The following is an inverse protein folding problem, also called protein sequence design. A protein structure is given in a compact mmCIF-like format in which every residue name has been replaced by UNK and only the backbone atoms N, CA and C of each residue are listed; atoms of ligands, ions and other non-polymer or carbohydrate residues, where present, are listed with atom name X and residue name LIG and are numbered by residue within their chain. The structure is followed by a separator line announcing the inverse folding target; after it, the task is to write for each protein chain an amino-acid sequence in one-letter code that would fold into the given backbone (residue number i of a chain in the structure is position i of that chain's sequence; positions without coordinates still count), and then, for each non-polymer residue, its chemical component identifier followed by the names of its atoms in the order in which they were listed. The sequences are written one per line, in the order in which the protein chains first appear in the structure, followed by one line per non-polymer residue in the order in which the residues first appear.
data_IF_238919650242
#
_entry.id   IF_238919650242
#
_cell.length_a   1.000
_cell.length_b   1.000
_cell.length_c   1.000
_cell.angle_alpha   90.00
_cell.angle_beta   90.00
_cell.angle_gamma   90.00
#
_symmetry.space_group_name_H-M   'P 1'
#
loop_
_entity.id
_entity.type
_entity.pdbx_description
1 polymer ?
#
# COMPACT_ATOMS: atom_id res chain seq x y z
N UNK A 1 22.71 15.82 -24.89
CA UNK A 1 22.92 15.92 -25.88
C UNK A 1 23.97 17.36 -25.56
N UNK A 2 23.93 17.83 -24.48
CA UNK A 2 24.87 19.02 -24.19
C UNK A 2 25.88 18.71 -23.42
N UNK A 3 27.04 19.03 -23.77
CA UNK A 3 28.52 18.56 -22.90
C UNK A 3 28.35 18.56 -21.46
N UNK A 4 27.83 20.35 -21.16
CA UNK A 4 27.94 21.53 -19.93
C UNK A 4 27.38 20.12 -18.57
N UNK A 5 26.49 19.32 -19.29
CA UNK A 5 25.66 18.31 -17.94
C UNK A 5 26.86 17.29 -17.89
N UNK A 6 27.46 16.63 -18.80
CA UNK A 6 28.62 15.86 -18.25
C UNK A 6 29.07 16.24 -17.44
N UNK A 7 30.15 17.00 -17.90
CA UNK A 7 31.01 18.15 -16.67
C UNK A 7 30.70 18.53 -15.45
N UNK A 8 29.00 18.79 -15.34
CA UNK A 8 28.38 18.84 -14.06
C UNK A 8 28.23 17.37 -13.31
N UNK A 9 27.83 16.67 -14.24
CA UNK A 9 27.94 15.65 -13.96
C UNK A 9 28.81 14.48 -12.95
N UNK A 10 29.77 14.94 -13.71
CA UNK A 10 30.99 14.19 -13.06
C UNK A 10 31.52 14.80 -12.05
N UNK A 11 31.42 16.26 -12.06
CA UNK A 11 32.13 17.16 -10.69
C UNK A 11 31.00 16.27 -9.43
N UNK A 12 29.54 16.36 -9.36
CA UNK A 12 28.69 16.43 -8.71
C UNK A 12 28.62 14.69 -8.58
N UNK A 13 28.60 14.10 -9.22
CA UNK A 13 28.90 12.46 -9.29
C UNK A 13 29.97 12.28 -7.92
N UNK A 14 31.07 12.64 -8.54
CA UNK A 14 32.63 12.69 -7.91
C UNK A 14 32.78 12.91 -6.46
N UNK A 15 31.63 14.11 -6.28
CA UNK A 15 31.98 14.35 -4.69
C UNK A 15 30.91 13.16 -3.49
N UNK A 16 29.62 13.50 -5.04
CA UNK A 16 28.51 12.17 -3.80
C UNK A 16 29.06 11.03 -3.80
N UNK A 17 30.20 10.37 -4.35
CA UNK A 17 30.52 9.27 -4.40
C UNK A 17 31.74 9.14 -3.63
N UNK A 18 32.00 10.18 -3.01
CA UNK A 18 33.11 10.47 -2.17
C UNK A 18 32.16 10.13 -0.33
N UNK A 19 31.18 10.72 -0.60
CA UNK A 19 30.51 10.45 0.88
C UNK A 19 30.06 9.34 1.25
N UNK A 20 29.57 8.69 -0.30
CA UNK A 20 28.72 7.15 0.43
C UNK A 20 29.80 6.00 -0.06
N UNK A 21 29.90 5.17 0.92
CA UNK A 21 31.23 4.15 0.95
C UNK A 21 30.66 3.03 -0.04
N UNK A 22 29.23 2.86 -0.26
CA UNK A 22 28.55 1.89 -0.64
C UNK A 22 29.16 1.98 -2.15
N UNK A 23 29.28 0.61 -2.90
CA UNK A 23 29.45 0.02 -4.51
C UNK A 23 28.32 0.46 -5.31
N UNK A 24 27.59 1.02 -4.64
CA UNK A 24 26.33 1.00 -5.53
C UNK A 24 25.79 2.47 -5.89
N UNK A 25 25.55 2.87 -6.88
CA UNK A 25 24.97 4.61 -7.19
C UNK A 25 23.60 4.12 -7.85
N UNK A 26 22.44 4.90 -7.03
CA UNK A 26 21.49 4.83 -7.95
C UNK A 26 20.75 5.93 -8.85
N UNK A 27 21.05 5.89 -10.22
CA UNK A 27 20.93 7.14 -10.89
C UNK A 27 19.28 7.48 -11.63
N UNK A 28 18.62 6.67 -10.73
CA UNK A 28 17.13 6.83 -11.16
C UNK A 28 17.10 6.32 -12.14
N UNK A 29 15.89 6.99 -13.36
CA UNK A 29 15.62 6.62 -15.15
C UNK A 29 14.79 6.40 -15.40
N UNK A 30 13.14 6.89 -14.39
CA UNK A 30 12.01 6.84 -14.32
C UNK A 30 11.83 7.86 -15.28
N UNK A 31 10.31 7.50 -16.00
CA UNK A 31 9.15 8.21 -16.53
C UNK A 31 10.02 9.37 -17.17
N UNK A 32 10.73 9.29 -17.79
CA UNK A 32 11.30 10.06 -19.21
C UNK A 32 9.97 10.27 -20.03
N UNK A 33 8.83 11.11 -20.00
CA UNK A 33 7.81 11.25 -21.26
C UNK A 33 8.61 11.51 -22.46
N UNK A 34 9.65 11.87 -22.62
CA UNK A 34 10.35 12.36 -24.02
C UNK A 34 9.73 13.51 -24.28
N UNK A 35 9.05 13.69 -23.98
CA UNK A 35 8.05 15.12 -24.99
C UNK A 35 8.85 16.50 -25.47
N UNK A 36 9.45 16.61 -24.48
CA UNK A 36 10.81 17.99 -24.24
C UNK A 36 12.01 17.68 -25.26
N UNK A 37 12.55 16.28 -25.66
CA UNK A 37 13.62 15.88 -26.47
C UNK A 37 12.73 16.07 -28.02
N UNK A 38 11.80 15.36 -27.97
CA UNK A 38 11.21 14.99 -29.25
C UNK A 38 11.14 16.91 -29.43
N UNK A 39 10.28 17.89 -28.94
CA UNK A 39 9.93 19.20 -28.90
C UNK A 39 11.57 20.36 -29.72
N UNK A 40 12.63 19.18 -29.08
CA UNK A 40 13.87 20.34 -29.15
C UNK A 40 14.63 19.85 -30.39
N UNK A 41 15.02 20.60 -31.58
CA UNK A 41 15.50 20.77 -32.64
C UNK A 41 17.21 20.24 -32.47
N UNK A 42 17.68 20.88 -31.22
CA UNK A 42 19.13 20.34 -31.53
C UNK A 42 18.88 19.08 -30.56
N UNK A 43 18.15 18.59 -29.98
CA UNK A 43 17.87 17.37 -29.73
C UNK A 43 17.92 16.15 -30.64
N UNK A 44 17.05 16.47 -31.03
CA UNK A 44 16.13 15.92 -32.83
C UNK A 44 17.99 15.66 -33.74
N UNK A 45 18.46 17.11 -34.07
CA UNK A 45 19.99 17.24 -34.98
C UNK A 45 20.44 16.30 -34.07
N UNK A 46 21.01 16.40 -32.53
CA UNK A 46 22.05 14.95 -32.57
C UNK A 46 21.79 13.70 -32.43
N UNK A 47 20.40 13.51 -32.60
CA UNK A 47 19.69 11.88 -32.41
C UNK A 47 20.14 11.19 -33.91
N UNK A 48 19.95 12.33 -35.01
CA UNK A 48 19.90 12.35 -36.32
C UNK A 48 21.05 12.07 -36.88
N UNK A 49 22.15 12.55 -36.30
CA UNK A 49 23.82 12.67 -36.54
C UNK A 49 24.48 11.48 -36.08
N UNK A 50 23.63 10.67 -34.36
CA UNK A 50 24.76 10.26 -33.37
C UNK A 50 23.65 8.54 -34.38
N UNK A 51 23.00 8.38 -35.29
CA UNK A 51 22.08 7.04 -35.50
C UNK A 51 21.35 7.15 -33.80
N UNK A 52 21.43 7.70 -33.70
CA UNK A 52 20.21 7.02 -32.48
C UNK A 52 18.31 7.17 -32.57
N UNK A 53 18.02 6.16 -32.65
CA UNK A 53 15.94 5.78 -33.21
C UNK A 53 14.88 6.34 -32.49
N UNK A 54 15.66 6.78 -31.30
CA UNK A 54 14.18 7.26 -29.80
C UNK A 54 14.77 7.48 -28.92
N UNK A 55 13.93 7.94 -28.45
CA UNK A 55 14.03 8.50 -26.43
C UNK A 55 14.38 7.42 -26.06
N UNK A 56 14.51 6.24 -25.49
CA UNK A 56 14.93 5.26 -24.66
C UNK A 56 16.17 4.93 -25.22
N UNK A 57 16.72 4.82 -26.62
CA UNK A 57 18.17 4.99 -27.20
C UNK A 57 19.05 5.77 -26.75
N UNK A 58 18.69 7.65 -26.82
CA UNK A 58 18.95 8.87 -26.68
C UNK A 58 19.29 8.46 -24.81
N UNK A 59 18.68 8.19 -23.96
CA UNK A 59 18.74 7.85 -22.65
C UNK A 59 19.74 6.19 -22.31
N UNK A 60 19.47 5.93 -23.01
CA UNK A 60 20.57 4.96 -23.20
C UNK A 60 22.24 5.07 -23.24
N UNK A 61 22.02 6.15 -24.01
CA UNK A 61 23.51 7.26 -25.11
C UNK A 61 23.77 7.84 -23.51
N UNK A 62 22.82 8.74 -22.52
CA UNK A 62 23.17 9.03 -21.95
C UNK A 62 23.91 7.77 -20.12
N UNK A 63 23.08 7.10 -20.15
CA UNK A 63 23.20 6.50 -19.22
C UNK A 63 25.11 5.55 -19.12
N UNK A 64 24.86 5.33 -20.76
CA UNK A 64 26.35 4.91 -20.87
C UNK A 64 27.36 5.81 -20.75
N UNK A 65 27.43 7.09 -20.50
CA UNK A 65 28.32 7.74 -20.37
C UNK A 65 28.23 8.09 -18.58
N UNK A 66 27.12 7.84 -18.19
CA UNK A 66 27.04 7.46 -16.45
C UNK A 66 27.77 6.88 -16.25
N UNK A 67 27.67 5.92 -16.41
CA UNK A 67 28.41 4.64 -15.94
C UNK A 67 29.83 4.85 -16.27
N UNK A 68 30.51 5.17 -17.26
CA UNK A 68 31.66 5.33 -17.20
C UNK A 68 32.11 6.59 -16.11
N UNK A 69 31.55 7.32 -15.95
CA UNK A 69 31.58 8.71 -14.60
C UNK A 69 31.26 7.60 -13.04
N UNK A 70 30.64 6.81 -13.10
CA UNK A 70 30.23 6.11 -11.69
C UNK A 70 31.53 4.62 -11.42
N UNK A 71 32.23 4.52 -12.86
CA UNK A 71 32.99 3.16 -12.89
C UNK A 71 34.27 3.91 -12.15
N UNK A 72 34.90 5.22 -12.63
CA UNK A 72 35.96 5.76 -12.48
C UNK A 72 36.38 6.33 -11.08
N UNK A 73 34.70 6.21 -10.68
CA UNK A 73 34.52 6.76 -9.13
C UNK A 73 34.15 5.22 -8.35
N UNK A 74 35.06 4.16 -8.47
CA UNK A 74 34.67 2.69 -8.08
C UNK A 74 33.15 2.60 -7.90
N UNK A 75 32.12 2.98 -8.47
CA UNK A 75 31.07 2.68 -8.09
C UNK A 75 30.12 2.12 -9.52
N UNK A 76 29.20 1.11 -9.03
CA UNK A 76 28.17 0.71 -10.37
C UNK A 76 26.92 0.65 -10.26
N UNK A 77 26.54 1.04 -11.19
CA UNK A 77 25.33 1.83 -11.66
C UNK A 77 23.89 0.93 -11.44
N UNK A 78 23.14 1.23 -10.48
CA UNK A 78 21.90 1.45 -10.56
C UNK A 78 20.76 2.02 -11.17
N UNK A 79 19.53 1.72 -11.91
CA UNK A 79 18.67 2.41 -12.39
C UNK A 79 17.22 1.19 -12.40
N UNK A 80 16.58 2.31 -12.56
CA UNK A 80 14.84 1.91 -13.09
C UNK A 80 14.48 0.93 -13.79
N UNK A 81 14.30 0.32 -14.36
CA UNK A 81 13.89 -0.39 -15.30
C UNK A 81 13.58 0.48 -17.01
N UNK A 82 13.00 1.45 -16.59
CA UNK A 82 13.33 2.33 -18.28
C UNK A 82 14.61 2.07 -18.67
N UNK A 83 15.39 1.94 -17.90
CA UNK A 83 17.27 1.99 -18.41
C UNK A 83 17.67 0.39 -19.41
N UNK A 84 16.91 -0.24 -19.01
CA UNK A 84 16.98 -1.66 -19.70
C UNK A 84 17.28 -1.73 -21.01
N UNK A 85 18.14 -1.47 -21.76
CA UNK A 85 18.17 -1.41 -23.23
C UNK A 85 19.38 -2.35 -23.91
N UNK A 86 19.29 -2.95 -25.18
CA UNK A 86 20.49 -4.01 -25.15
C UNK A 86 21.68 -3.42 -25.71
N UNK A 87 22.25 -2.49 -25.40
CA UNK A 87 23.59 -2.02 -25.63
C UNK A 87 23.82 -1.46 -24.04
N UNK A 88 22.99 -1.58 -22.90
CA UNK A 88 23.33 -1.21 -21.68
C UNK A 88 24.39 -1.84 -21.49
N UNK A 89 25.73 -1.72 -20.48
CA UNK A 89 26.66 -2.91 -19.97
C UNK A 89 26.24 -3.46 -18.69
N UNK A 90 26.69 -4.70 -19.10
CA UNK A 90 25.90 -5.89 -17.89
C UNK A 90 26.23 -5.82 -16.34
N UNK A 91 27.17 -4.40 -16.26
CA UNK A 91 27.87 -3.92 -14.82
C UNK A 91 26.52 -3.38 -14.53
N UNK A 92 25.45 -2.82 -14.64
CA UNK A 92 24.32 -2.16 -14.35
C UNK A 92 23.16 -2.96 -13.77
N UNK A 93 22.65 -2.37 -12.77
CA UNK A 93 22.02 -3.31 -11.76
C UNK A 93 20.42 -2.70 -11.85
N UNK A 94 19.59 -3.33 -12.55
CA UNK A 94 18.01 -3.36 -13.58
C UNK A 94 17.41 -3.12 -12.11
N UNK A 95 16.79 -1.90 -11.20
CA UNK A 95 15.65 -2.15 -10.32
C UNK A 95 14.18 -2.25 -11.28
N UNK A 96 13.72 -3.25 -10.83
CA UNK A 96 12.07 -3.49 -11.75
C UNK A 96 10.88 -3.15 -10.31
N UNK A 97 10.42 -1.66 -10.91
CA UNK A 97 9.22 -1.50 -10.52
C UNK A 97 7.71 -1.36 -11.23
N UNK A 98 7.82 -1.40 -12.54
CA UNK A 98 6.57 -1.51 -13.32
C UNK A 98 6.06 -2.94 -13.16
N UNK A 99 7.17 -3.78 -12.76
CA UNK A 99 6.24 -5.38 -13.24
C UNK A 99 7.57 -6.14 -12.95
N UNK A 100 7.19 -7.86 -12.60
CA UNK A 100 7.97 -8.57 -12.63
C UNK A 100 8.65 -9.15 -13.59
N UNK A 101 7.93 -9.13 -14.97
CA UNK A 101 8.55 -9.14 -16.08
C UNK A 101 9.65 -8.41 -16.53
N UNK A 102 9.80 -7.46 -16.51
CA UNK A 102 11.21 -6.73 -16.51
C UNK A 102 12.49 -7.24 -15.61
N UNK A 103 12.45 -7.84 -14.29
CA UNK A 103 13.30 -8.40 -13.44
C UNK A 103 13.56 -10.14 -14.26
N UNK A 104 12.56 -10.37 -14.55
CA UNK A 104 13.20 -12.19 -15.03
C UNK A 104 13.77 -11.63 -16.39
N UNK A 105 12.97 -10.69 -17.66
CA UNK A 105 14.02 -10.28 -18.54
C UNK A 105 15.40 -9.67 -18.42
N UNK A 106 15.50 -8.74 -17.65
CA UNK A 106 17.19 -8.79 -17.21
C UNK A 106 17.85 -9.83 -17.05
N UNK A 107 17.31 -10.58 -15.67
CA UNK A 107 18.44 -11.80 -15.67
C UNK A 107 18.63 -12.66 -16.80
N UNK A 108 17.33 -12.78 -17.69
CA UNK A 108 17.82 -13.85 -18.83
C UNK A 108 19.03 -13.18 -19.64
N UNK A 109 18.83 -12.00 -19.91
CA UNK A 109 19.79 -11.13 -20.74
C UNK A 109 20.92 -10.41 -19.61
N UNK A 110 21.22 -11.49 -18.60
CA UNK A 110 22.33 -11.09 -17.80
C UNK A 110 22.76 -10.50 -17.06
N UNK A 111 21.09 -9.15 -16.53
CA UNK A 111 21.88 -8.24 -16.06
C UNK A 111 21.87 -8.86 -14.79
N UNK A 112 21.86 -8.36 -13.54
CA UNK A 112 21.45 -8.68 -12.28
C UNK A 112 20.21 -7.67 -12.01
N UNK A 113 19.18 -7.85 -11.21
CA UNK A 113 18.19 -7.20 -10.70
C UNK A 113 17.66 -6.90 -9.54
N UNK A 114 16.62 -6.42 -9.22
CA UNK A 114 15.94 -5.83 -8.05
C UNK A 114 14.31 -6.00 -7.76
N UNK A 115 13.43 -5.99 -7.58
CA UNK A 115 11.83 -6.40 -7.17
C UNK A 115 11.50 -5.06 -6.30
N UNK A 116 11.04 -3.98 -6.49
CA UNK A 116 10.20 -2.85 -6.15
C UNK A 116 8.84 -3.41 -6.51
N UNK A 117 7.85 -3.62 -7.26
CA UNK A 117 7.16 -4.12 -7.93
C UNK A 117 6.12 -4.97 -7.16
N UNK A 118 5.15 -4.51 -6.85
CA UNK A 118 4.20 -5.15 -5.51
C UNK A 118 4.82 -4.80 -4.02
N UNK A 119 5.73 -3.86 -3.53
CA UNK A 119 6.23 -3.33 -2.39
C UNK A 119 6.07 -2.33 -2.43
N UNK A 120 4.96 -1.11 -3.03
CA UNK A 120 5.03 0.23 -2.95
C UNK A 120 4.36 0.03 -1.58
N UNK A 121 4.55 0.49 -0.73
CA UNK A 121 3.73 0.74 0.84
C UNK A 121 3.70 1.85 0.70
N UNK A 122 3.59 2.84 -0.06
CA UNK A 122 2.93 4.49 -0.35
C UNK A 122 1.54 4.14 -0.99
N UNK A 123 1.33 3.18 -1.65
CA UNK A 123 -0.08 2.94 -2.02
C UNK A 123 -1.06 2.37 -1.18
N UNK A 124 -0.29 1.95 0.05
CA UNK A 124 -1.55 1.88 1.67
C UNK A 124 -1.72 0.52 1.26
N UNK A 125 -1.54 -0.83 0.92
CA UNK A 125 -1.96 -2.16 0.51
C UNK A 125 -2.04 -2.89 1.35
N UNK A 126 -2.88 -3.98 1.32
CA UNK A 126 -2.66 -4.52 2.88
C UNK A 126 -1.21 -5.52 2.87
N UNK A 127 -0.71 -6.02 4.43
CA UNK A 127 0.51 -6.54 4.32
C UNK A 127 0.35 -7.96 3.63
N UNK A 128 -0.50 -8.68 3.66
CA UNK A 128 -0.83 -10.05 2.73
C UNK A 128 -0.62 -9.77 1.37
N UNK A 129 -0.58 -8.63 0.63
CA UNK A 129 -0.79 -8.43 -0.84
C UNK A 129 0.70 -7.98 -0.90
N UNK A 130 1.18 -7.52 -0.13
CA UNK A 130 3.20 -7.75 -0.31
C UNK A 130 3.95 -8.73 0.05
N UNK A 131 3.29 -9.50 1.16
CA UNK A 131 4.16 -10.49 1.95
C UNK A 131 3.89 -11.50 0.94
N UNK A 132 2.78 -11.77 -0.35
CA UNK A 132 2.85 -13.04 -1.27
C UNK A 132 3.53 -12.48 -2.40
N UNK A 133 3.68 -11.37 -2.58
CA UNK A 133 4.50 -10.67 -3.50
C UNK A 133 6.52 -11.51 -3.53
N UNK A 134 6.27 -12.65 -4.14
CA UNK A 134 7.63 -13.01 -4.33
C UNK A 134 8.99 -12.71 -5.92
N UNK A 135 9.78 -12.38 -5.38
CA UNK A 135 10.93 -11.87 -6.12
C UNK A 135 10.94 -13.13 -7.60
N UNK A 136 10.77 -14.10 -7.22
CA UNK A 136 11.03 -15.39 -7.60
C UNK A 136 9.73 -16.54 -7.46
N UNK A 137 8.90 -16.62 -8.15
CA UNK A 137 6.80 -17.19 -7.71
C UNK A 137 7.48 -18.30 -8.29
N UNK A 138 6.51 -18.86 -7.49
CA UNK A 138 6.34 -20.50 -8.28
C UNK A 138 6.10 -20.68 -9.74
N UNK A 139 6.82 -21.43 -10.43
CA UNK A 139 7.32 -21.46 -11.88
C UNK A 139 7.42 -20.36 -12.74
N UNK A 140 8.18 -19.39 -12.00
CA UNK A 140 9.67 -18.76 -12.74
C UNK A 140 10.01 -19.88 -13.29
N UNK A 141 10.43 -19.10 -14.86
CA UNK A 141 11.35 -20.15 -16.24
C UNK A 141 12.67 -19.38 -15.80
N UNK A 142 13.49 -19.59 -14.98
CA UNK A 142 14.72 -19.27 -15.50
C UNK A 142 15.50 -20.45 -14.78
N UNK A 143 17.08 -20.36 -15.65
CA UNK A 143 17.81 -21.20 -14.97
C UNK A 143 18.74 -20.88 -13.84
N UNK A 144 19.59 -21.98 -13.40
CA UNK A 144 20.13 -22.31 -11.96
C UNK A 144 21.15 -20.40 -12.00
N UNK A 145 21.65 -20.31 -13.09
CA UNK A 145 22.50 -19.29 -13.45
C UNK A 145 21.96 -17.85 -13.42
N UNK A 146 20.54 -17.60 -14.40
CA UNK A 146 19.76 -16.57 -14.14
C UNK A 146 18.85 -16.33 -12.95
N UNK A 147 18.93 -17.25 -12.26
CA UNK A 147 18.16 -17.37 -10.67
C UNK A 147 19.28 -16.16 -9.71
N UNK A 148 20.72 -16.64 -10.07
CA UNK A 148 21.60 -15.70 -9.42
C UNK A 148 21.80 -14.15 -9.91
N UNK A 149 21.34 -13.76 -10.70
CA UNK A 149 20.66 -12.68 -11.17
C UNK A 149 20.00 -11.76 -10.37
N UNK A 150 18.88 -12.52 -9.78
CA UNK A 150 17.86 -12.05 -9.09
C UNK A 150 18.63 -11.96 -7.52
N UNK A 151 18.58 -10.36 -7.59
CA UNK A 151 19.50 -10.04 -5.91
C UNK A 151 18.24 -10.33 -4.90
N UNK A 152 16.84 -9.62 -5.05
CA UNK A 152 15.95 -9.65 -3.92
C UNK A 152 15.15 -8.64 -3.81
N UNK A 153 14.30 -7.62 -3.49
CA UNK A 153 13.58 -6.69 -3.44
C UNK A 153 13.86 -5.62 -2.22
N UNK A 154 13.00 -4.88 -2.72
CA UNK A 154 13.07 -3.59 -2.01
C UNK A 154 11.38 -2.84 -1.76
N UNK A 155 11.34 -2.26 -0.18
CA UNK A 155 9.90 -1.83 -0.45
C UNK A 155 10.35 0.14 -0.31
N UNK A 156 9.20 0.35 -1.32
CA UNK A 156 9.19 1.94 -1.86
C UNK A 156 8.41 2.43 -0.86
N UNK A 157 8.75 3.29 -0.45
CA UNK A 157 8.20 5.01 0.59
C UNK A 157 8.47 5.64 -0.22
N UNK A 158 7.35 5.91 -1.08
CA UNK A 158 7.21 7.49 -1.79
C UNK A 158 6.73 8.53 -1.17
N UNK A 159 7.03 9.91 -1.33
CA UNK A 159 6.65 10.64 0.12
C UNK A 159 5.60 11.78 0.01
N UNK A 160 5.01 11.72 -1.25
CA UNK A 160 3.83 12.15 -1.35
C UNK A 160 2.61 12.85 -0.26
N UNK A 161 2.44 11.81 0.24
CA UNK A 161 1.37 11.63 0.85
C UNK A 161 1.88 11.07 2.54
N UNK A 162 3.19 11.47 3.05
CA UNK A 162 3.44 10.97 4.15
C UNK A 162 3.82 12.26 5.30
N UNK A 163 4.54 12.47 6.11
CA UNK A 163 5.04 13.74 7.16
C UNK A 163 6.17 12.68 7.69
N UNK A 164 7.04 13.70 8.61
CA UNK A 164 7.59 12.94 9.67
C UNK A 164 6.50 12.07 10.88
N UNK A 165 5.64 12.96 10.95
CA UNK A 165 4.56 12.17 12.06
C UNK A 165 3.88 10.76 11.40
N UNK A 166 4.15 10.97 10.32
CA UNK A 166 2.90 9.28 9.64
C UNK A 166 3.91 8.62 8.90
N UNK A 167 4.95 8.95 8.60
CA UNK A 167 6.11 7.87 7.75
C UNK A 167 6.02 6.53 8.56
N UNK A 168 6.55 6.44 9.86
CA UNK A 168 6.09 5.23 10.29
C UNK A 168 5.04 4.23 10.38
N UNK A 169 3.94 5.00 10.29
CA UNK A 169 2.59 4.27 10.40
C UNK A 169 2.63 3.59 9.07
N UNK A 170 3.25 4.24 7.58
CA UNK A 170 3.09 3.51 6.70
C UNK A 170 4.38 2.70 6.11
N UNK A 171 5.39 2.81 6.66
CA UNK A 171 6.34 1.57 6.76
C UNK A 171 5.84 0.58 7.65
N UNK A 172 5.68 0.65 8.84
CA UNK A 172 5.60 -0.32 9.55
C UNK A 172 3.86 -0.46 9.91
N UNK A 173 3.76 -1.41 10.37
CA UNK A 173 4.23 -3.04 10.49
C UNK A 173 4.76 -3.73 8.92
N UNK A 174 4.14 -3.10 7.67
CA UNK A 174 3.79 -3.80 6.49
C UNK A 174 5.14 -3.88 5.74
N UNK A 175 6.33 -3.30 6.24
CA UNK A 175 7.93 -3.75 5.90
C UNK A 175 8.38 -4.94 6.35
N UNK A 176 7.88 -5.36 7.46
CA UNK A 176 8.48 -6.53 8.57
C UNK A 176 7.90 -7.97 7.82
N UNK A 177 6.74 -7.85 7.40
CA UNK A 177 6.06 -8.81 6.40
C UNK A 177 7.26 -8.90 5.31
N UNK A 178 7.46 -7.36 4.31
CA UNK A 178 8.28 -7.54 3.16
C UNK A 178 9.51 -8.43 3.66
N UNK A 179 10.02 -8.01 4.53
CA UNK A 179 11.49 -8.65 5.29
C UNK A 179 11.55 -9.97 5.64
N UNK A 180 10.10 -10.44 6.26
CA UNK A 180 10.28 -12.40 6.24
C UNK A 180 9.98 -12.43 4.65
N UNK A 181 9.21 -11.66 3.69
CA UNK A 181 9.49 -12.53 1.97
C UNK A 181 11.00 -12.75 1.88
N UNK A 182 11.64 -11.64 2.25
CA UNK A 182 12.97 -11.25 1.53
C UNK A 182 14.07 -12.24 2.32
N UNK A 183 13.86 -12.91 3.13
CA UNK A 183 14.74 -13.39 4.18
C UNK A 183 14.27 -15.05 4.26
N UNK A 184 13.08 -15.24 4.53
CA UNK A 184 12.69 -16.37 4.97
C UNK A 184 12.10 -17.34 3.66
N UNK A 185 12.66 -19.07 4.05
CA UNK A 185 11.60 -19.60 2.77
C UNK A 185 10.72 -19.60 1.85
N UNK A 186 11.05 -19.69 0.65
CA UNK A 186 9.93 -19.17 -0.21
C UNK A 186 8.37 -19.91 0.11
N UNK A 187 8.46 -21.25 0.79
CA UNK A 187 7.63 -21.98 1.23
C UNK A 187 6.63 -21.24 2.13
N UNK A 188 7.38 -20.33 3.13
CA UNK A 188 6.54 -19.82 4.13
C UNK A 188 5.60 -18.65 3.86
N UNK A 189 4.38 -18.67 3.64
CA UNK A 189 3.25 -18.12 2.91
C UNK A 189 1.68 -18.00 3.19
N UNK A 190 1.87 -18.61 4.65
CA UNK A 190 0.54 -18.79 5.75
C UNK A 190 0.00 -17.32 6.35
N UNK A 191 -0.68 -16.66 5.72
CA UNK A 191 -1.00 -15.02 5.77
C UNK A 191 -1.44 -14.86 7.10
N UNK A 192 -2.48 -16.00 7.86
CA UNK A 192 -2.49 -15.93 9.15
C UNK A 192 -1.72 -16.00 10.42
N UNK A 193 -0.30 -16.92 10.34
CA UNK A 193 0.28 -16.97 10.89
C UNK A 193 1.27 -15.91 11.21
N UNK A 194 1.65 -15.50 9.47
CA UNK A 194 2.32 -14.02 9.16
C UNK A 194 1.75 -12.85 10.19
N UNK A 195 0.45 -12.35 10.00
CA UNK A 195 -0.35 -11.36 10.67
C UNK A 195 -0.12 -11.45 12.43
N UNK A 196 -0.09 -12.83 12.94
CA UNK A 196 -0.29 -12.79 14.24
C UNK A 196 1.08 -12.65 14.53
N UNK A 197 2.41 -12.97 13.52
CA UNK A 197 3.95 -13.06 14.49
C UNK A 197 4.19 -10.94 13.81
N UNK A 198 3.50 -11.07 12.71
CA UNK A 198 3.77 -9.15 12.76
C UNK A 198 3.34 -8.48 14.09
N UNK A 199 1.99 -8.81 14.32
CA UNK A 199 1.13 -8.28 15.75
C UNK A 199 2.56 -8.15 16.78
N UNK A 200 3.00 -8.72 17.08
CA UNK A 200 4.39 -8.61 17.97
C UNK A 200 5.38 -7.80 17.52
N UNK A 201 5.80 -7.93 16.52
CA UNK A 201 7.02 -7.16 15.83
C UNK A 201 6.74 -5.90 15.93
N UNK A 202 5.15 -5.27 15.72
CA UNK A 202 5.09 -3.85 15.31
C UNK A 202 4.78 -3.31 16.72
N UNK A 203 4.98 -3.98 17.78
CA UNK A 203 4.89 -3.81 19.02
C UNK A 203 6.14 -3.83 19.43
N UNK A 204 7.05 -4.94 19.28
CA UNK A 204 8.33 -4.29 20.11
C UNK A 204 9.02 -3.37 18.81
N UNK A 205 8.83 -3.14 17.77
CA UNK A 205 9.34 -2.00 17.11
C UNK A 205 8.97 -0.32 17.92
N UNK A 206 8.23 -0.40 18.43
CA UNK A 206 8.52 0.75 19.38
C UNK A 206 9.69 1.11 20.46
N UNK A 207 9.95 -0.06 21.02
CA UNK A 207 11.42 -0.74 21.78
C UNK A 207 12.65 0.81 20.91
N UNK A 208 12.79 0.48 19.99
CA UNK A 208 13.44 0.91 18.63
C UNK A 208 13.37 2.40 18.24
N UNK A 209 12.21 3.22 18.86
CA UNK A 209 11.62 4.83 18.72
C UNK A 209 10.79 4.80 17.78
N UNK A 210 10.24 3.60 17.19
CA UNK A 210 9.29 4.06 16.06
C UNK A 210 8.05 4.24 16.47
N UNK A 211 7.70 5.24 15.62
CA UNK A 211 6.51 5.96 15.99
C UNK A 211 4.83 5.53 15.83
N UNK A 212 4.95 4.59 15.00
CA UNK A 212 3.99 4.17 14.10
C UNK A 212 2.39 3.97 15.11
N UNK A 213 2.66 3.70 16.15
CA UNK A 213 1.60 3.60 17.80
C UNK A 213 1.65 4.35 18.35
N UNK A 214 2.56 5.00 18.84
CA UNK A 214 2.62 6.17 19.57
C UNK A 214 1.92 7.31 18.73
N UNK A 215 2.37 7.88 17.22
CA UNK A 215 1.55 9.01 16.64
C UNK A 215 -0.09 8.98 16.36
N UNK A 216 -0.50 7.06 16.49
CA UNK A 216 -1.64 7.23 15.94
C UNK A 216 -2.42 8.01 17.09
N UNK A 217 -2.36 7.42 18.59
CA UNK A 217 -2.77 8.47 19.08
C UNK A 217 -2.99 9.46 19.02
N UNK A 218 -1.91 10.00 19.12
CA UNK A 218 -1.40 12.33 19.26
C UNK A 218 -1.95 12.63 18.39
N UNK A 219 -2.65 12.16 16.79
CA UNK A 219 -2.87 12.38 15.63
C UNK A 219 -4.60 12.41 16.36
N UNK A 220 -5.14 11.58 16.58
CA UNK A 220 -6.16 11.70 16.87
C UNK A 220 -6.61 12.20 18.54
N UNK A 221 -5.71 12.99 19.08
CA UNK A 221 -5.94 13.70 20.25
C UNK A 221 -5.68 15.60 19.55
N UNK A 222 -5.06 15.22 18.33
CA UNK A 222 -5.37 16.35 17.04
C UNK A 222 -6.52 17.01 16.77
N UNK A 223 -7.01 15.70 16.09
CA UNK A 223 -8.16 15.70 15.73
C UNK A 223 -9.55 16.12 16.33
N UNK A 224 -9.38 15.70 17.76
CA UNK A 224 -10.69 15.66 18.80
C UNK A 224 -10.14 17.17 19.88
N UNK A 225 -9.35 17.69 19.23
CA UNK A 225 -9.30 18.62 19.61
C UNK A 225 -9.02 19.01 21.39
N UNK A 226 -7.86 17.79 21.56
CA UNK A 226 -7.58 17.11 22.80
C UNK A 226 -8.48 16.77 23.72
N UNK A 227 -9.60 16.61 23.37
CA UNK A 227 -11.12 15.41 23.98
C UNK A 227 -10.79 13.89 24.19
N UNK A 228 -11.47 13.58 24.50
CA UNK A 228 -11.42 11.89 24.89
C UNK A 228 -11.24 11.54 23.45
N UNK A 229 -10.33 10.69 22.99
CA UNK A 229 -10.24 9.97 21.39
C UNK A 229 -10.91 8.56 21.45
N UNK A 230 -11.91 8.23 22.63
CA UNK A 230 -12.06 7.05 22.28
C UNK A 230 -13.51 6.74 21.25
N UNK A 231 -14.61 7.50 21.05
CA UNK A 231 -15.51 7.34 19.71
C UNK A 231 -14.36 7.75 18.60
N UNK A 232 -13.64 8.53 18.49
CA UNK A 232 -13.07 8.75 17.13
C UNK A 232 -12.34 7.48 16.66
N UNK A 233 -11.46 6.85 17.66
CA UNK A 233 -10.09 5.76 17.32
C UNK A 233 -11.42 4.74 17.50
N UNK A 234 -12.82 4.35 18.10
CA UNK A 234 -13.74 3.29 17.31
C UNK A 234 -14.04 3.03 15.79
N UNK A 235 -14.44 4.46 15.74
CA UNK A 235 -14.26 4.59 13.90
C UNK A 235 -12.79 4.70 13.32
N UNK A 236 -12.15 5.43 13.65
CA UNK A 236 -10.73 5.51 12.68
C UNK A 236 -10.10 3.65 12.80
N UNK A 237 -10.73 2.85 13.66
CA UNK A 237 -9.92 1.56 14.06
C UNK A 237 -11.06 0.83 12.83
N UNK A 238 -12.07 1.28 11.98
CA UNK A 238 -12.82 0.35 11.43
C UNK A 238 -12.46 0.91 9.76
N UNK A 239 -11.63 2.03 9.61
CA UNK A 239 -11.74 2.88 8.46
C UNK A 239 -10.12 2.05 7.60
N UNK A 240 -10.09 2.74 6.50
CA UNK A 240 -9.02 2.44 5.90
C UNK A 240 -8.58 3.84 4.45
N UNK A 241 -7.30 4.15 4.64
CA UNK A 241 -7.05 5.24 3.80
C UNK A 241 -7.03 4.73 2.15
N UNK A 242 -7.71 5.34 1.12
CA UNK A 242 -8.20 4.65 -0.17
C UNK A 242 -6.91 4.76 -0.91
N UNK A 243 -6.57 3.50 -1.25
CA UNK A 243 -5.36 2.75 -1.85
C UNK A 243 -5.36 3.04 -2.74
N UNK A 244 -4.42 3.09 -3.33
CA UNK A 244 -2.78 3.04 -5.00
C UNK A 244 -3.10 4.88 -5.03
N UNK A 245 -3.43 5.33 -5.97
CA UNK A 245 -3.89 6.70 -6.89
C UNK A 245 -5.27 7.57 -6.29
N UNK A 246 -5.91 6.45 -5.76
CA UNK A 246 -7.38 6.89 -5.69
C UNK A 246 -7.76 8.59 -4.71
N UNK A 247 -6.28 7.97 -3.37
CA UNK A 247 -5.93 9.52 -2.71
C UNK A 247 -5.60 10.63 -3.10
N UNK A 248 -4.57 10.52 -4.35
CA UNK A 248 -4.34 11.42 -5.33
C UNK A 248 -5.33 12.31 -6.17
N UNK A 249 -6.37 11.71 -6.82
CA UNK A 249 -7.72 12.01 -7.37
C UNK A 249 -8.81 12.45 -7.22
N UNK A 250 -9.08 12.38 -5.66
CA UNK A 250 -9.89 12.73 -4.68
C UNK A 250 -10.33 13.92 -4.31
N UNK A 251 -10.77 14.98 -5.14
CA UNK A 251 -11.40 16.54 -4.41
C UNK A 251 -10.10 17.22 -3.57
N UNK A 252 -9.13 16.87 -2.88
CA UNK A 252 -8.22 17.26 -2.53
C UNK A 252 -7.24 17.25 -3.35
N UNK A 253 -6.25 18.48 -3.59
CA UNK A 253 -4.81 18.96 -3.91
C UNK A 253 -3.73 19.10 -3.18
N UNK A 254 -2.87 18.00 -2.75
CA UNK A 254 -2.22 18.09 -2.46
C UNK A 254 -0.70 18.69 -2.98
N UNK A 255 0.04 18.81 -2.18
CA UNK A 255 1.53 19.44 -2.59
C UNK A 255 2.31 19.40 -1.63
N UNK A 256 3.53 19.15 -1.83
CA UNK A 256 4.82 18.67 -0.55
C UNK A 256 4.35 19.54 0.80
N UNK A 257 4.22 20.52 0.90
CA UNK A 257 3.43 21.40 1.94
C UNK A 257 2.29 21.21 2.63
N UNK A 258 1.37 20.57 2.33
CA UNK A 258 0.06 20.09 2.73
C UNK A 258 0.13 19.67 3.79
N UNK A 259 -0.47 20.43 4.71
CA UNK A 259 -1.04 19.47 6.39
C UNK A 259 -1.16 18.13 5.87
N UNK A 260 -0.37 17.12 6.52
CA UNK A 260 -1.19 15.50 6.79
C UNK A 260 -1.24 15.73 8.21
N UNK A 261 -2.58 15.99 8.46
CA UNK A 261 -3.28 16.07 9.42
C UNK A 261 -4.47 15.76 9.50
N UNK A 262 -5.47 15.09 8.62
CA UNK A 262 -6.23 14.73 8.67
C UNK A 262 -7.23 12.89 9.05
N UNK A 263 -8.12 12.91 9.09
CA UNK A 263 -8.53 11.75 9.27
C UNK A 263 -8.06 10.34 8.46
N UNK A 264 -7.58 10.70 7.21
CA UNK A 264 -6.79 9.68 5.99
C UNK A 264 -5.13 9.71 6.69
N UNK A 265 -5.22 10.58 7.66
CA UNK A 265 -3.45 10.82 7.72
C UNK A 265 -3.24 9.82 9.18
N UNK A 266 -4.56 9.78 10.10
CA UNK A 266 -4.18 9.73 11.44
C UNK A 266 -4.58 7.65 11.05
N UNK A 267 -5.49 7.39 9.78
CA UNK A 267 -5.84 5.74 9.69
C UNK A 267 -4.79 5.30 9.41
N UNK A 268 -4.91 4.06 9.40
CA UNK A 268 -3.78 2.65 9.87
C UNK A 268 -3.77 2.68 8.01
N UNK A 269 -2.70 2.12 7.29
CA UNK A 269 -2.91 1.37 6.19
C UNK A 269 -3.72 0.30 5.93
N UNK A 270 -3.75 -0.63 7.30
CA UNK A 270 -4.57 -1.85 7.18
C UNK A 270 -5.47 -1.97 8.35
N UNK A 271 -6.43 -2.11 8.48
CA UNK A 271 -7.19 -2.38 9.90
C UNK A 271 -7.21 -3.84 10.32
N UNK A 272 -6.69 -3.81 11.40
CA UNK A 272 -6.78 -5.32 12.69
C UNK A 272 -7.82 -5.36 13.49
N UNK A 273 -8.74 -4.79 13.44
CA UNK A 273 -9.47 -4.59 14.06
C UNK A 273 -10.88 -4.81 12.94
N UNK A 274 -10.97 -4.43 11.81
CA UNK A 274 -11.89 -5.10 11.05
C UNK A 274 -11.66 -6.60 10.25
N UNK A 275 -9.90 -6.14 10.19
CA UNK A 275 -9.65 -8.21 10.05
C UNK A 275 -10.40 -9.04 11.04
N UNK A 276 -9.78 -8.75 12.54
CA UNK A 276 -10.66 -9.61 13.56
C UNK A 276 -11.95 -9.58 13.55
N UNK A 277 -12.68 -8.65 13.41
CA UNK A 277 -14.11 -9.25 13.07
C UNK A 277 -14.72 -9.78 11.95
N UNK A 278 -13.79 -9.67 10.68
CA UNK A 278 -14.01 -10.50 9.61
C UNK A 278 -13.61 -11.95 9.80
N UNK A 279 -12.71 -12.07 10.79
CA UNK A 279 -12.99 -13.28 11.70
C UNK A 279 -14.10 -14.24 12.23
N UNK A 280 -14.28 -13.19 13.24
CA UNK A 280 -15.88 -13.48 13.84
C UNK A 280 -16.99 -13.73 13.38
N UNK A 281 -17.19 -12.76 11.95
CA UNK A 281 -18.33 -13.66 11.10
C UNK A 281 -17.95 -15.10 10.43
N UNK A 282 -16.50 -15.47 9.78
CA UNK A 282 -15.85 -16.17 9.30
C UNK A 282 -16.29 -17.36 10.50
N UNK A 283 -16.38 -17.28 11.52
CA UNK A 283 -16.72 -18.37 12.67
C UNK A 283 -18.23 -18.53 12.35
N UNK A 284 -18.79 -17.20 12.69
CA UNK A 284 -19.91 -17.35 12.92
C UNK A 284 -20.62 -18.35 11.81
N UNK A 285 -20.24 -18.01 10.22
CA UNK A 285 -20.30 -18.73 9.22
C UNK A 285 -20.42 -20.25 9.54
N UNK A 286 -19.36 -20.66 9.74
CA UNK A 286 -18.67 -21.58 10.25
C UNK A 286 -19.29 -22.25 10.92
N UNK A 287 -20.04 -22.17 12.21
CA UNK A 287 -20.62 -22.49 13.13
C UNK A 287 -21.65 -21.70 13.91
N UNK A 288 -22.97 -22.15 13.73
CA UNK A 288 -24.02 -20.89 13.70
C UNK A 288 -24.01 -21.55 14.99
N UNK A 289 -23.74 -20.63 16.08
CA UNK A 289 -23.86 -20.76 17.45
C UNK A 289 -24.44 -19.48 18.66
N UNK A 290 -24.78 -19.69 19.61
CA UNK A 290 -25.30 -18.69 20.36
C UNK A 290 -23.59 -18.06 20.29
N UNK A 291 -22.62 -18.19 21.25
CA UNK A 291 -21.42 -17.77 21.38
C UNK A 291 -20.87 -16.73 20.51
N UNK A 292 -20.57 -17.38 19.39
CA UNK A 292 -20.00 -16.89 17.96
C UNK A 292 -21.25 -15.75 17.73
N UNK A 293 -22.25 -16.16 17.60
CA UNK A 293 -23.10 -14.83 17.39
C UNK A 293 -23.41 -13.55 18.63
N UNK A 294 -23.09 -14.02 19.73
CA UNK A 294 -22.57 -13.21 20.98
C UNK A 294 -21.39 -12.11 20.55
N UNK A 295 -20.41 -12.96 20.40
CA UNK A 295 -19.09 -12.13 19.61
C UNK A 295 -19.17 -10.99 18.86
N UNK A 296 -20.07 -11.42 17.72
CA UNK A 296 -20.41 -10.43 16.72
C UNK A 296 -21.12 -9.80 16.80
N UNK A 297 -22.47 -9.77 17.84
CA UNK A 297 -23.09 -9.19 17.90
C UNK A 297 -22.43 -7.69 18.98
N UNK A 298 -21.77 -8.31 19.75
CA UNK A 298 -21.28 -7.27 20.93
C UNK A 298 -20.25 -6.48 20.08
N UNK A 299 -19.67 -6.80 19.19
CA UNK A 299 -19.06 -5.88 18.43
C UNK A 299 -19.55 -4.56 17.58
N UNK A 300 -20.46 -4.91 16.90
CA UNK A 300 -21.78 -4.32 16.47
C UNK A 300 -22.41 -3.41 17.38
N UNK A 301 -22.75 -3.97 18.12
CA UNK A 301 -23.59 -2.91 19.25
C UNK A 301 -22.46 -2.03 19.84
N UNK A 302 -21.06 -2.57 20.10
CA UNK A 302 -19.94 -1.34 20.28
C UNK A 302 -20.39 -0.13 19.55
N UNK A 303 -20.04 -0.30 18.24
CA UNK A 303 -19.52 0.06 16.88
C UNK A 303 -20.95 1.26 16.63
N UNK A 304 -22.23 0.22 16.83
CA UNK A 304 -23.59 1.12 16.22
C UNK A 304 -23.97 2.09 18.03
N UNK A 305 -23.26 1.62 18.58
CA UNK A 305 -23.33 3.11 19.75
C UNK A 305 -22.52 4.41 20.11
N UNK A 306 -21.56 4.18 19.04
CA UNK A 306 -20.13 5.08 19.16
C UNK A 306 -21.01 6.29 18.44
N UNK A 307 -21.89 6.35 17.41
CA UNK A 307 -22.22 7.17 16.63
C UNK A 307 -22.82 8.42 17.32
N UNK A 308 -23.51 8.30 18.26
CA UNK A 308 -24.31 9.34 18.83
C UNK A 308 -22.93 10.28 20.48
N UNK A 309 -21.57 9.31 20.44
CA UNK A 309 -20.81 10.26 21.54
C UNK A 309 -19.69 10.86 20.19
N UNK A 310 -19.36 10.09 19.35
CA UNK A 310 -18.56 10.69 18.12
C UNK A 310 -19.57 11.85 17.61
N UNK A 311 -20.68 12.07 17.38
CA UNK A 311 -21.26 12.97 17.11
C UNK A 311 -21.54 14.71 17.86
N UNK A 312 -20.94 14.35 19.22
CA UNK A 312 -21.07 15.24 20.22
C UNK A 312 -19.25 15.47 20.24
N UNK A 313 -18.31 14.98 19.53
CA UNK A 313 -16.76 15.38 19.71
C UNK A 313 -17.07 16.06 18.28
N UNK A 314 -17.45 15.50 17.46
CA UNK A 314 -17.32 16.19 15.74
C UNK A 314 -18.19 17.77 15.86
N UNK A 315 -19.27 17.88 16.90
CA UNK A 315 -19.75 19.47 17.15
C UNK A 315 -18.69 20.17 17.50
N UNK A 316 -17.45 20.03 18.43
CA UNK A 316 -16.59 20.58 19.13
C UNK A 316 -15.33 20.66 18.08
N UNK A 317 -15.52 19.75 17.03
CA UNK A 317 -13.63 20.20 16.08
C UNK A 317 -14.16 20.01 15.10
N UNK A 318 -14.14 20.99 14.20
CA UNK A 318 -14.78 20.98 12.23
C UNK A 318 -13.69 20.18 11.94
N UNK A 319 -12.78 20.18 11.98
CA UNK A 319 -12.04 18.67 10.99
C UNK A 319 -12.77 18.00 10.95
N UNK A 320 -13.17 17.32 11.94
CA UNK A 320 -14.42 15.56 12.04
C UNK A 320 -16.07 15.76 11.12
N UNK A 321 -16.06 16.91 10.36
CA UNK A 321 -17.16 16.95 9.23
C UNK A 321 -17.07 16.01 8.72
N UNK A 322 -15.75 16.42 8.21
CA UNK A 322 -15.42 15.28 7.09
C UNK A 322 -15.77 13.41 7.17
N UNK A 323 -16.00 13.20 8.33
CA UNK A 323 -16.18 11.91 8.31
C UNK A 323 -17.88 11.87 9.22
N UNK A 324 -18.42 12.79 9.81
CA UNK A 324 -19.83 12.83 10.25
C UNK A 324 -20.52 11.81 9.76
N UNK A 325 -20.84 11.67 8.18
CA UNK A 325 -21.65 10.45 7.56
C UNK A 325 -20.75 9.28 7.77
N UNK A 326 -19.83 9.48 7.49
CA UNK A 326 -19.11 8.09 7.55
C UNK A 326 -19.13 7.18 9.01
N UNK A 327 -19.24 7.69 10.40
CA UNK A 327 -20.03 7.43 11.67
C UNK A 327 -21.29 7.36 11.45
N UNK A 328 -22.49 8.15 10.91
CA UNK A 328 -23.84 7.57 10.48
C UNK A 328 -23.46 6.13 9.31
N UNK A 329 -23.20 5.88 8.97
CA UNK A 329 -23.36 4.57 7.95
C UNK A 329 -22.93 3.56 8.68
N UNK A 330 -21.84 3.76 9.83
CA UNK A 330 -21.02 2.88 10.61
C UNK A 330 -22.44 1.88 11.26
N UNK A 331 -23.15 2.86 11.92
CA UNK A 331 -24.03 2.61 12.74
C UNK A 331 -25.05 2.11 12.39
N UNK A 332 -25.70 2.34 10.80
CA UNK A 332 -26.59 1.32 9.91
C UNK A 332 -25.81 0.45 9.48
N UNK A 333 -24.70 0.00 9.56
CA UNK A 333 -24.10 -1.14 8.67
C UNK A 333 -24.00 -2.02 9.98
N UNK A 334 -24.12 -1.90 11.37
CA UNK A 334 -24.25 -2.21 11.89
C UNK A 334 -25.10 -3.15 12.72
N UNK A 335 -26.54 -2.12 12.39
CA UNK A 335 -27.66 -2.66 12.58
C UNK A 335 -28.15 -3.76 11.04
N UNK A 336 -27.87 -3.65 10.01
CA UNK A 336 -27.74 -4.45 9.13
C UNK A 336 -26.95 -5.65 9.47
N UNK A 337 -25.91 -5.89 10.14
CA UNK A 337 -25.26 -6.93 10.87
C UNK A 337 -25.79 -7.67 11.71
N UNK A 338 -25.94 -6.85 12.75
CA UNK A 338 -27.27 -7.43 13.94
C UNK A 338 -28.39 -8.43 13.15
N UNK A 339 -29.17 -7.25 12.48
CA UNK A 339 -30.30 -8.42 11.93
C UNK A 339 -30.08 -9.41 11.35
N UNK A 340 -28.94 -9.14 10.48
CA UNK A 340 -28.70 -10.52 9.69
C UNK A 340 -27.61 -11.94 10.53
N UNK A 341 -27.29 -11.56 11.70
CA UNK A 341 -26.90 -12.64 12.42
C UNK A 341 -27.48 -13.11 13.38
N UNK A 342 -28.69 -12.70 13.78
CA UNK A 342 -30.22 -13.10 14.14
C UNK A 342 -31.08 -14.10 13.14
N UNK A 343 -31.66 -13.95 12.30
CA UNK A 343 -31.85 -14.67 11.18
C UNK A 343 -30.59 -15.89 10.81
N UNK A 344 -29.63 -15.25 10.52
CA UNK A 344 -28.77 -16.35 10.15
C UNK A 344 -28.60 -17.95 11.19
N UNK A 345 -28.37 -17.56 12.92
CA UNK A 345 -27.93 -17.92 13.67
C UNK A 345 -29.74 -19.34 14.09
N UNK A 346 -30.78 -18.06 13.57
CA UNK A 346 -32.23 -18.54 13.86
C UNK A 346 -32.66 -19.44 12.85
N UNK A 347 -32.29 -19.64 11.60
CA UNK A 347 -32.65 -20.12 10.35
C UNK A 347 -33.88 -19.59 9.96
N UNK A 348 -34.53 -18.44 10.24
CA UNK A 348 -35.37 -17.22 9.64
C UNK A 348 -35.06 -16.87 8.56
N UNK A 349 -35.49 -17.03 7.46
CA UNK A 349 -35.57 -16.24 6.86
C UNK A 349 -36.12 -15.08 6.41
N UNK A 350 -35.76 -13.98 6.06
CA UNK A 350 -35.93 -12.57 5.97
C UNK A 350 -36.55 -12.45 4.41
N UNK A 351 -37.60 -11.19 4.25
CA UNK A 351 -38.08 -10.98 2.78
C UNK A 351 -37.14 -10.94 1.79
N UNK A 352 -36.87 -11.18 0.62
CA UNK A 352 -36.33 -10.69 -0.31
C UNK A 352 -36.27 -8.81 -0.13
N UNK A 353 -37.49 -8.31 -0.35
CA UNK A 353 -37.08 -6.84 -0.38
C UNK A 353 -36.43 -6.24 1.34
N UNK A 354 -36.29 -7.08 1.98
CA UNK A 354 -35.32 -6.92 3.09
C UNK A 354 -33.97 -7.27 2.59
N UNK A 355 -33.33 -8.54 2.00
CA UNK A 355 -32.04 -8.77 1.35
C UNK A 355 -31.77 -7.35 0.29
N UNK A 356 -32.82 -7.21 -0.88
CA UNK A 356 -32.16 -5.80 -1.59
C UNK A 356 -31.99 -4.94 -1.17
N UNK A 357 -32.67 -4.68 -0.40
CA UNK A 357 -32.36 -3.34 0.83
C UNK A 357 -31.29 -3.52 1.19
N UNK A 358 -31.13 -4.00 1.93
CA UNK A 358 -29.35 -4.09 3.27
C UNK A 358 -28.16 -3.97 2.17
N UNK A 359 -29.08 -5.07 1.27
CA UNK A 359 -27.71 -4.66 0.20
C UNK A 359 -27.27 -3.96 -0.75
N UNK A 360 -28.21 -2.89 -1.12
CA UNK A 360 -28.26 -1.20 -1.64
C UNK A 360 -27.67 -0.68 -0.83
N UNK A 361 -28.20 -0.84 1.00
CA UNK A 361 -27.53 0.28 2.11
C UNK A 361 -26.16 0.09 1.95
N UNK A 362 -25.69 -1.13 1.96
CA UNK A 362 -24.30 -1.92 2.35
C UNK A 362 -23.50 -1.37 1.15
N UNK A 363 -24.06 -1.41 -0.05
CA UNK A 363 -23.04 -0.85 -0.84
C UNK A 363 -23.29 0.46 -1.30
N UNK A 364 -24.14 1.27 -0.91
CA UNK A 364 -24.13 2.65 -1.01
C UNK A 364 -22.92 3.43 0.60
N UNK A 365 -22.99 2.55 1.39
CA UNK A 365 -21.75 2.88 2.65
C UNK A 365 -20.12 2.71 2.19
N UNK A 366 -20.28 1.84 0.70
CA UNK A 366 -19.26 1.73 0.67
C UNK A 366 -18.15 2.85 -0.16
N UNK A 367 -19.14 4.04 -0.38
CA UNK A 367 -18.68 5.67 -0.76
C UNK A 367 -17.66 6.02 0.13
N UNK A 368 -16.90 6.14 -0.10
CA UNK A 368 -16.05 6.82 0.94
C UNK A 368 -15.64 8.16 0.87
N UNK A 369 -15.85 8.84 2.26
CA UNK A 369 -15.97 10.39 3.01
C UNK A 369 -14.57 10.66 3.70
N UNK A 370 -13.63 11.80 3.68
CA UNK A 370 -12.67 11.83 4.01
C UNK A 370 -11.96 11.32 3.59
N UNK A 371 -11.80 10.74 2.45
CA UNK A 371 -10.59 10.18 1.75
C UNK A 371 -10.32 8.55 2.74
N UNK A 372 -11.70 8.11 3.20
CA UNK A 372 -11.06 6.96 3.78
C UNK A 372 -12.60 5.89 3.72
N UNK A 373 -12.43 4.71 3.76
CA UNK A 373 -13.86 3.91 3.85
C UNK A 373 -13.78 2.39 4.82
N UNK A 374 -14.93 2.45 5.10
CA UNK A 374 -15.60 1.15 6.17
C UNK A 374 -15.22 -0.07 5.71
N UNK A 375 -14.23 -0.70 6.06
CA UNK A 375 -13.48 -1.77 5.47
C UNK A 375 -14.38 -3.17 6.52
N UNK A 376 -16.05 -2.94 7.50
CA UNK A 376 -15.96 -4.06 7.95
C UNK A 376 -17.08 -4.31 7.08
N UNK A 377 -17.68 -3.79 6.19
CA UNK A 377 -18.81 -3.77 5.35
C UNK A 377 -18.57 -5.40 4.04
N UNK A 378 -17.79 -5.70 3.92
CA UNK A 378 -17.93 -6.75 2.92
C UNK A 378 -17.71 -8.53 3.87
N UNK A 379 -17.46 -8.37 5.39
CA UNK A 379 -17.82 -9.42 6.32
C UNK A 379 -19.28 -9.33 6.67
N UNK A 380 -19.86 -8.15 6.20
CA UNK A 380 -21.88 -8.10 7.10
C UNK A 380 -22.35 -8.57 5.39
N UNK A 381 -21.86 -8.15 4.07
CA UNK A 381 -22.41 -8.89 2.92
C UNK A 381 -22.56 -10.20 2.95
N UNK A 382 -21.00 -10.22 3.38
CA UNK A 382 -20.90 -12.35 3.33
C UNK A 382 -21.95 -12.65 4.74
N UNK A 383 -21.66 -12.38 5.46
CA UNK A 383 -23.35 -12.43 6.21
C UNK A 383 -24.35 -12.75 5.38
N UNK A 384 -25.40 -11.49 5.12
CA UNK A 384 -26.48 -11.30 4.66
C UNK A 384 -26.46 -12.32 3.64
N UNK A 385 -24.79 -12.65 2.40
CA UNK A 385 -25.30 -13.64 1.45
C UNK A 385 -25.98 -14.95 1.77
N UNK A 386 -24.80 -15.31 3.12
CA UNK A 386 -25.39 -16.69 3.54
C UNK A 386 -26.68 -17.20 4.29
N UNK A 387 -27.48 -16.20 4.31
CA UNK A 387 -29.31 -15.85 4.61
C UNK A 387 -29.33 -16.30 3.77
N UNK A 388 -29.34 -16.39 2.27
CA UNK A 388 -29.93 -16.38 1.00
C UNK A 388 -29.83 -18.03 0.88
N UNK A 389 -28.53 -18.52 1.15
CA UNK A 389 -28.11 -19.42 0.16
C UNK A 389 -28.79 -21.29 1.23
N UNK A 390 -29.45 -21.17 2.05
CA UNK A 390 -29.82 -22.29 3.18
C UNK A 390 -30.91 -22.97 2.64
N UNK A 391 -31.96 -22.35 1.23
CA UNK A 391 -32.44 -22.74 0.18
C UNK A 391 -32.94 -23.82 -0.59
N UNK A 392 -31.48 -23.57 -0.86
CA UNK A 392 -30.77 -24.20 -2.57
C UNK A 392 -30.18 -26.07 -2.21
N UNK A 393 -29.90 -25.94 -0.79
CA UNK A 393 -29.08 -26.93 -0.41
C UNK A 393 -29.92 -28.12 -0.14
N UNK A 394 -31.04 -27.78 0.42
CA UNK A 394 -32.21 -28.78 1.10
C UNK A 394 -33.66 -28.97 0.48
N UNK A 395 -33.30 -29.06 -1.68
CA UNK A 395 -34.07 -30.32 -2.05
C UNK A 395 -33.17 -30.36 -3.18
#
# INVERSE_FOLDING_TARGET
TNEKVYEFLETFFGEMCALFPDAYFHIGGDENNGKHWDANEAIQSFMKNNDIVDNHALQTYFNQRIIKILEANNKKMIGWDEILQPSLPKTAIIHSWRGIESLINAAKEGYRGILSNGYYIDLVQPASFHYLNDPVPAGTKLSEKELENILGGEATMWAEMVSPETIDSRIWPRTAAIAERLWSPSTVRNIDDMYRRMARISFLLEEHGLLHHKNYEMMLRRLTNNQDISALKTLVDVVEPLEKYARHSRGVKYTATSPLTRVVDAARPESMVAREFAMLVDSLIANPNDQNQFRVSEQLKHWKRNHLELEKIIAQSPVLREIESLSRDLSDVCEVGLLAGKYYVSGTQPSDMWVERNLELLTAAKKSRGQVELVIIDPIIKLVNQIKKSDTESK
#
